data_IF_304712260647
#
_entry.id   IF_304712260647
#
_cell.length_a   1.000
_cell.length_b   1.000
_cell.length_c   1.000
_cell.angle_alpha   90.00
_cell.angle_beta   90.00
_cell.angle_gamma   90.00
#
_symmetry.space_group_name_H-M   'P 1'
#
loop_
_entity.id
_entity.type
_entity.pdbx_description
1 polymer ?
#
# COMPACT_ATOMS: atom_id res chain seq x y z
N UNK A 1 21.44 6.22 -9.21
CA UNK A 1 21.57 4.83 -7.76
C UNK A 1 22.79 5.55 -7.48
N UNK A 2 23.06 5.95 -5.94
CA UNK A 2 23.55 5.58 -4.61
C UNK A 2 24.14 4.45 -3.61
N UNK A 3 24.84 3.80 -3.23
CA UNK A 3 25.23 2.98 -2.37
C UNK A 3 26.29 3.82 -1.33
N UNK A 4 26.09 3.56 0.27
CA UNK A 4 26.68 4.22 1.04
C UNK A 4 26.74 3.01 1.74
N UNK A 5 28.68 3.20 2.27
CA UNK A 5 28.85 1.81 2.79
C UNK A 5 29.60 1.99 4.07
N UNK A 6 29.41 3.11 4.46
CA UNK A 6 29.92 3.46 6.09
C UNK A 6 28.98 3.11 6.90
N UNK A 7 30.24 1.84 7.33
CA UNK A 7 29.67 0.99 8.59
C UNK A 7 28.57 2.25 9.93
N UNK A 8 27.32 1.62 10.34
CA UNK A 8 25.99 2.16 10.60
C UNK A 8 25.13 3.61 9.85
N UNK A 9 25.61 4.26 8.59
CA UNK A 9 25.16 4.78 8.06
C UNK A 9 24.32 4.20 6.45
N UNK A 10 24.63 3.11 6.44
CA UNK A 10 24.26 2.04 5.35
C UNK A 10 23.22 2.67 4.07
N UNK A 11 23.40 2.87 2.88
CA UNK A 11 22.00 3.68 2.19
C UNK A 11 22.00 3.15 1.23
N UNK A 12 21.17 2.84 0.48
CA UNK A 12 20.67 2.39 -1.30
C UNK A 12 19.79 3.56 -1.84
N UNK A 13 20.01 4.50 -2.53
CA UNK A 13 19.26 5.19 -3.06
C UNK A 13 19.39 5.32 -4.63
N UNK A 14 17.73 5.15 -4.94
CA UNK A 14 17.22 5.07 -6.20
C UNK A 14 16.65 6.22 -6.90
N UNK A 15 17.08 6.87 -7.64
CA UNK A 15 16.43 7.79 -8.18
C UNK A 15 15.98 7.61 -9.60
N UNK A 16 14.98 7.83 -10.23
CA UNK A 16 14.23 8.18 -11.62
C UNK A 16 13.89 9.22 -11.88
N UNK A 17 14.13 9.95 -12.71
CA UNK A 17 13.69 11.25 -13.26
C UNK A 17 12.32 11.27 -13.91
N UNK A 18 11.84 10.28 -14.23
CA UNK A 18 11.10 10.17 -15.37
C UNK A 18 9.61 9.00 -14.61
N UNK A 19 10.21 8.17 -14.85
CA UNK A 19 9.61 6.36 -14.80
C UNK A 19 10.83 5.59 -14.35
N UNK A 20 9.86 4.47 -13.18
CA UNK A 20 10.76 3.36 -12.99
C UNK A 20 10.08 2.30 -13.11
N UNK A 21 10.07 1.32 -14.32
CA UNK A 21 9.85 0.03 -14.06
C UNK A 21 10.36 -0.81 -13.71
N UNK A 22 9.58 -1.85 -12.82
CA UNK A 22 10.22 -3.01 -12.36
C UNK A 22 9.42 -4.08 -12.85
N UNK A 23 10.35 -5.40 -13.99
CA UNK A 23 10.08 -6.81 -14.26
C UNK A 23 10.52 -8.07 -13.70
N UNK A 24 9.75 -8.50 -12.70
CA UNK A 24 9.97 -9.99 -12.37
C UNK A 24 9.53 -11.25 -12.90
N UNK A 25 10.16 -11.52 -13.53
CA UNK A 25 9.77 -12.79 -14.43
C UNK A 25 9.25 -13.70 -13.45
N UNK A 26 9.77 -13.73 -12.56
CA UNK A 26 9.83 -15.20 -11.82
C UNK A 26 9.34 -14.88 -10.24
N UNK A 27 10.11 -15.13 -9.14
CA UNK A 27 10.31 -14.37 -7.84
C UNK A 27 10.71 -13.30 -7.39
N UNK A 28 9.72 -12.41 -6.90
CA UNK A 28 10.40 -11.66 -6.06
C UNK A 28 9.98 -11.44 -4.45
N UNK A 29 11.36 -11.73 -3.64
CA UNK A 29 10.98 -11.82 -2.56
C UNK A 29 11.74 -10.35 -2.01
N UNK A 30 11.06 -9.43 -0.86
CA UNK A 30 11.44 -8.33 0.18
C UNK A 30 11.30 -9.01 1.73
N UNK A 31 12.00 -8.24 2.21
CA UNK A 31 12.50 -8.62 3.80
C UNK A 31 13.27 -7.20 3.90
N UNK A 32 11.84 -6.71 4.85
CA UNK A 32 12.60 -5.17 5.40
C UNK A 32 12.59 -5.46 6.74
N UNK A 33 14.08 -5.20 7.50
CA UNK A 33 14.27 -5.34 9.27
C UNK A 33 13.47 -4.98 10.14
N UNK A 34 12.98 -3.41 9.78
CA UNK A 34 12.84 -2.32 10.19
C UNK A 34 11.16 -2.03 9.54
N UNK A 35 11.26 -0.94 9.15
CA UNK A 35 9.77 -0.16 8.41
C UNK A 35 9.90 -0.48 6.96
N UNK A 36 8.24 0.12 6.01
CA UNK A 36 8.47 0.37 4.88
C UNK A 36 7.53 1.44 4.83
N UNK A 37 7.93 2.97 4.45
CA UNK A 37 7.45 3.71 3.81
C UNK A 37 7.23 3.95 2.50
N UNK A 38 5.86 3.75 2.03
CA UNK A 38 5.45 4.13 0.72
C UNK A 38 4.38 5.52 0.31
N UNK A 39 4.74 6.34 0.02
CA UNK A 39 3.84 7.52 -0.56
C UNK A 39 4.20 7.73 -1.91
N UNK A 40 2.47 7.71 -2.46
CA UNK A 40 2.21 7.95 -4.05
C UNK A 40 1.04 9.29 -3.62
N UNK A 41 1.69 9.94 -4.56
CA UNK A 41 1.04 11.70 -4.65
C UNK A 41 -0.47 11.43 -5.04
N UNK A 42 -0.13 10.50 -6.60
CA UNK A 42 -2.00 10.17 -7.36
C UNK A 42 -2.07 8.85 -6.63
N UNK A 43 -2.20 8.22 -7.57
CA UNK A 43 -3.21 6.84 -7.77
C UNK A 43 -2.38 5.69 -7.39
N UNK A 44 -2.17 4.85 -6.71
CA UNK A 44 -1.84 3.48 -6.32
C UNK A 44 -2.93 2.07 -6.93
N UNK A 45 -2.28 1.57 -8.31
CA UNK A 45 -3.41 0.46 -8.54
C UNK A 45 -2.64 -1.28 -8.08
N UNK A 46 -3.00 -2.03 -7.72
CA UNK A 46 -2.94 -3.53 -7.08
C UNK A 46 -3.97 -4.18 -8.35
N UNK A 47 -3.66 -5.46 -8.94
CA UNK A 47 -4.06 -6.71 -9.41
C UNK A 47 -3.14 -7.63 -8.96
N UNK A 48 -4.15 -8.22 -7.81
CA UNK A 48 -3.83 -9.69 -8.06
C UNK A 48 -4.89 -10.64 -8.34
N UNK A 49 -4.28 -11.44 -9.68
CA UNK A 49 -4.40 -12.84 -10.56
C UNK A 49 -4.74 -13.35 -9.91
N UNK A 50 -4.40 -14.02 -8.35
CA UNK A 50 -5.13 -15.18 -7.65
C UNK A 50 -4.85 -14.61 -6.04
N UNK A 51 -3.86 -15.24 -5.55
CA UNK A 51 -4.15 -15.20 -4.20
C UNK A 51 -3.72 -13.74 -3.15
N UNK A 52 -4.05 -13.13 -2.34
CA UNK A 52 -3.72 -12.10 -1.21
C UNK A 52 -3.44 -12.65 -0.10
N UNK A 53 -2.28 -13.04 0.98
CA UNK A 53 -2.55 -13.33 1.82
C UNK A 53 -1.82 -11.90 2.93
N UNK A 54 -2.61 -11.65 3.84
CA UNK A 54 -2.22 -10.40 4.54
C UNK A 54 -2.31 -10.97 6.36
N UNK A 55 -1.48 -10.66 7.13
CA UNK A 55 -1.64 -10.85 8.66
C UNK A 55 -0.83 -9.56 8.96
N UNK A 56 -1.52 -8.26 10.00
CA UNK A 56 -1.27 -7.33 10.45
C UNK A 56 -1.46 -7.77 12.02
N UNK A 57 -0.65 -7.88 12.93
CA UNK A 57 -0.41 -8.33 14.02
C UNK A 57 -0.54 -7.28 15.55
N UNK A 58 -0.77 -6.10 14.90
CA UNK A 58 -0.93 -4.80 15.97
C UNK A 58 -2.15 -3.99 15.02
N UNK A 59 -2.54 -2.85 15.31
CA UNK A 59 -3.70 -1.80 14.71
C UNK A 59 -3.52 -1.63 13.15
N UNK A 60 -4.61 -1.78 12.39
CA UNK A 60 -4.99 -1.56 10.93
C UNK A 60 -5.27 0.02 10.87
N UNK A 61 -4.82 0.88 11.08
CA UNK A 61 -6.02 2.59 10.62
C UNK A 61 -6.21 2.39 9.24
N UNK A 62 -7.52 2.99 9.21
CA UNK A 62 -7.57 3.23 7.85
C UNK A 62 -8.38 4.36 8.15
N UNK A 63 -8.46 5.54 7.11
CA UNK A 63 -9.00 6.30 6.40
C UNK A 63 -8.94 6.65 5.34
N UNK A 64 -10.66 6.87 4.60
CA UNK A 64 -10.96 6.86 3.62
C UNK A 64 -11.92 8.47 3.36
N UNK A 65 -11.58 9.10 2.62
CA UNK A 65 -12.06 10.48 3.16
C UNK A 65 -13.10 10.99 1.66
N UNK A 66 -13.45 9.81 0.56
CA UNK A 66 -14.33 9.86 -0.12
C UNK A 66 -15.11 8.29 -0.02
N UNK A 67 -15.95 7.36 -1.21
CA UNK A 67 -16.65 6.08 -1.26
C UNK A 67 -15.76 5.26 -1.09
N UNK A 68 -15.96 4.09 -0.52
CA UNK A 68 -15.25 2.90 -0.08
C UNK A 68 -16.58 2.21 -0.45
N UNK A 69 -15.49 1.34 -1.71
CA UNK A 69 -16.49 0.51 -2.37
C UNK A 69 -16.21 -1.05 -2.31
N UNK A 70 -16.38 -2.01 -2.10
CA UNK A 70 -16.55 -3.36 -1.67
C UNK A 70 -17.46 -4.55 -2.55
N UNK A 71 -16.58 -4.93 -3.49
CA UNK A 71 -17.47 -6.22 -4.39
C UNK A 71 -16.67 -7.86 -4.20
N UNK A 72 -17.71 -8.35 -3.26
CA UNK A 72 -16.92 -9.78 -3.18
C UNK A 72 -18.21 -10.66 -4.34
N UNK A 73 -17.45 -11.12 -4.95
CA UNK A 73 -18.06 -12.28 -5.97
C UNK A 73 -18.35 -14.05 -4.98
N UNK A 74 -18.00 -14.01 -4.15
CA UNK A 74 -18.09 -15.16 -3.29
C UNK A 74 -18.54 -14.99 -2.05
N UNK A 75 -18.33 -15.47 -0.66
CA UNK A 75 -18.30 -14.86 0.90
C UNK A 75 -17.61 -14.15 1.10
N UNK A 76 -17.95 -13.36 2.18
CA UNK A 76 -17.68 -12.69 3.04
C UNK A 76 -17.70 -12.56 4.44
N UNK A 77 -16.80 -13.30 5.21
CA UNK A 77 -16.72 -13.82 6.23
C UNK A 77 -16.11 -12.40 7.15
N UNK A 78 -16.30 -12.04 8.12
CA UNK A 78 -16.55 -11.33 9.12
C UNK A 78 -16.19 -11.88 10.92
N UNK A 79 -15.17 -12.01 11.55
CA UNK A 79 -15.44 -12.27 13.06
C UNK A 79 -14.43 -11.65 13.35
N UNK A 80 -14.97 -10.56 14.83
CA UNK A 80 -14.42 -9.65 15.48
C UNK A 80 -14.44 -10.20 16.87
N UNK A 81 -13.41 -10.11 17.41
CA UNK A 81 -12.95 -10.61 18.79
C UNK A 81 -13.81 -10.00 20.16
N UNK A 82 -13.99 -9.00 19.85
CA UNK A 82 -14.75 -7.77 20.91
C UNK A 82 -15.84 -7.69 20.81
N UNK A 83 -16.05 -6.15 19.80
CA UNK A 83 -16.74 -5.36 19.29
C UNK A 83 -16.94 -4.75 17.60
N UNK A 84 -18.18 -5.34 16.94
CA UNK A 84 -18.27 -4.63 15.50
C UNK A 84 -19.26 -3.16 15.77
N UNK A 85 -18.45 -2.09 15.89
CA UNK A 85 -19.29 -1.03 15.81
C UNK A 85 -18.86 -0.18 14.40
N UNK A 86 -21.10 0.35 14.45
CA UNK A 86 -20.79 0.70 12.94
C UNK A 86 -21.71 2.11 13.11
N UNK A 87 -21.36 2.94 12.55
CA UNK A 87 -22.02 4.39 12.47
C UNK A 87 -22.19 5.15 10.91
N UNK A 88 -23.34 5.36 10.68
CA UNK A 88 -23.94 5.98 9.44
C UNK A 88 -24.59 7.37 10.00
N UNK A 89 -24.06 8.47 9.46
CA UNK A 89 -24.99 9.82 9.41
C UNK A 89 -26.15 9.80 8.85
N UNK A 90 -26.36 8.66 7.73
CA UNK A 90 -27.69 8.92 6.90
C UNK A 90 -28.43 7.39 7.15
N UNK A 91 -27.61 6.23 6.93
CA UNK A 91 -28.77 5.39 6.63
C UNK A 91 -27.49 3.96 6.51
N UNK A 92 -28.09 3.40 7.45
CA UNK A 92 -27.42 1.96 7.27
C UNK A 92 -28.42 0.36 6.88
N UNK A 93 -28.24 0.51 5.54
CA UNK A 93 -29.18 -0.84 5.40
C UNK A 93 -28.82 -2.29 4.88
N UNK A 94 -29.36 -3.07 5.19
CA UNK A 94 -29.36 -4.42 5.00
C UNK A 94 -30.12 -5.21 4.70
N UNK A 95 -29.82 -5.67 3.65
CA UNK A 95 -30.47 -6.23 2.21
C UNK A 95 -30.01 -7.52 1.87
N UNK A 96 -30.75 -8.85 2.14
CA UNK A 96 -30.49 -9.98 1.48
C UNK A 96 -31.42 -10.34 0.76
N UNK A 97 -31.35 -11.33 -0.26
CA UNK A 97 -32.57 -11.65 -1.06
C UNK A 97 -33.45 -13.17 -0.47
N UNK A 98 -32.86 -13.56 0.29
CA UNK A 98 -33.23 -15.06 1.15
C UNK A 98 -33.38 -14.68 2.71
N UNK A 99 -32.28 -14.21 3.50
CA UNK A 99 -32.96 -14.71 4.83
C UNK A 99 -31.87 -13.57 5.22
N UNK A 100 -32.24 -12.78 6.43
CA UNK A 100 -31.24 -11.93 7.37
C UNK A 100 -31.47 -12.84 8.59
N UNK A 101 -30.21 -13.60 9.49
CA UNK A 101 -30.29 -14.03 10.71
C UNK A 101 -29.88 -12.96 12.10
N UNK A 102 -30.21 -12.51 12.80
CA UNK A 102 -29.58 -12.20 13.92
C UNK A 102 -29.78 -12.94 15.08
N UNK A 103 -28.80 -13.24 15.62
CA UNK A 103 -28.62 -14.28 17.04
C UNK A 103 -27.58 -13.23 17.57
N UNK A 104 -28.18 -13.15 18.98
CA UNK A 104 -27.49 -12.45 20.74
C UNK A 104 -27.64 -13.75 21.36
N UNK A 105 -26.51 -13.82 22.06
CA UNK A 105 -26.69 -14.47 23.66
C UNK A 105 -27.66 -14.12 24.73
N UNK A 106 -27.40 -12.78 24.93
CA UNK A 106 -28.32 -12.40 25.98
C UNK A 106 -29.30 -11.04 25.84
N UNK A 107 -29.14 -10.44 24.96
CA UNK A 107 -29.80 -9.41 24.44
C UNK A 107 -30.08 -8.72 22.82
N UNK A 108 -30.97 -8.38 22.71
CA UNK A 108 -31.27 -7.68 20.83
C UNK A 108 -32.28 -5.98 21.62
N UNK A 109 -31.59 -4.98 21.00
CA UNK A 109 -32.78 -4.26 21.37
C UNK A 109 -32.16 -3.22 20.00
N UNK A 110 -33.92 -2.60 19.62
CA UNK A 110 -33.85 -1.91 18.35
C UNK A 110 -34.45 -1.14 19.47
N UNK A 111 -33.84 0.56 19.05
CA UNK A 111 -34.52 2.05 19.77
C UNK A 111 -34.42 2.86 18.54
N UNK A 112 -35.55 3.75 19.08
CA UNK A 112 -36.09 4.29 17.47
C UNK A 112 -36.93 6.00 18.81
N UNK A 113 -36.07 6.82 18.83
CA UNK A 113 -36.87 8.26 18.86
C UNK A 113 -37.88 8.21 20.36
N UNK A 114 -37.49 7.35 21.46
CA UNK A 114 -38.80 7.25 22.74
C UNK A 114 -39.68 5.81 22.77
N UNK A 115 -39.25 5.15 21.31
CA UNK A 115 -39.72 3.70 21.51
C UNK A 115 -38.68 2.70 21.13
N UNK A 116 -38.79 1.71 21.89
CA UNK A 116 -38.09 0.73 21.72
C UNK A 116 -38.66 -1.09 21.49
N UNK A 117 -37.91 -1.65 20.89
CA UNK A 117 -38.24 -3.66 20.65
C UNK A 117 -36.66 -3.75 21.81
N UNK A 118 -37.48 -4.75 22.83
CA UNK A 118 -35.77 -5.40 23.69
C UNK A 118 -36.18 -7.15 23.40
N UNK A 119 -35.41 -7.69 23.02
CA UNK A 119 -35.23 -9.23 23.45
C UNK A 119 -34.38 -10.05 24.02
N UNK A 120 -34.87 -10.36 25.46
CA UNK A 120 -33.79 -10.71 26.71
C UNK A 120 -34.24 -11.82 27.00
N UNK A 121 -33.65 -12.72 28.13
CA UNK A 121 -34.48 -13.94 28.91
C UNK A 121 -35.77 -13.61 29.36
N UNK A 122 -35.85 -12.41 29.80
CA UNK A 122 -37.76 -12.08 30.24
C UNK A 122 -38.96 -12.53 29.27
N UNK A 123 -38.19 -12.33 27.57
CA UNK A 123 -39.04 -12.22 26.76
C UNK A 123 -38.82 -11.32 25.81
N UNK A 124 -39.51 -10.68 25.11
CA UNK A 124 -40.04 -9.32 24.65
C UNK A 124 -40.66 -8.34 24.89
N UNK A 125 -40.36 -7.29 25.02
CA UNK A 125 -40.73 -5.63 25.48
C UNK A 125 -40.75 -5.20 24.52
N UNK A 126 -42.12 -4.53 23.70
CA UNK A 126 -42.32 -3.54 22.93
C UNK A 126 -42.96 -2.18 23.60
N UNK A 127 -42.37 -1.24 23.62
CA UNK A 127 -42.69 -0.21 24.37
C UNK A 127 -42.15 1.40 23.44
N UNK A 128 -43.30 2.03 23.67
CA UNK A 128 -43.64 3.04 22.71
C UNK A 128 -45.12 4.16 22.69
N UNK A 129 -45.13 5.41 22.60
CA UNK A 129 -45.96 5.86 22.80
C UNK A 129 -47.04 5.31 22.02
N UNK A 130 -47.59 4.74 20.85
CA UNK A 130 -48.01 3.84 20.26
C UNK A 130 -47.64 2.87 19.34
N UNK A 131 -48.39 1.49 19.82
CA UNK A 131 -48.06 0.56 19.06
C UNK A 131 -48.90 -0.24 18.06
N UNK A 132 -48.53 -0.30 17.13
CA UNK A 132 -50.19 -1.01 15.95
C UNK A 132 -49.05 -1.92 15.37
N UNK A 133 -50.33 -3.24 16.03
CA UNK A 133 -49.77 -4.88 15.88
C UNK A 133 -51.11 -4.97 14.47
N UNK A 134 -50.63 -5.58 13.50
CA UNK A 134 -51.32 -6.40 12.46
C UNK A 134 -52.35 -4.98 11.57
N UNK A 135 -51.69 -3.73 12.10
CA UNK A 135 -52.60 -2.71 11.56
C UNK A 135 -52.86 -1.70 10.21
N UNK A 136 -51.98 -2.47 8.98
CA UNK A 136 -51.54 -1.82 8.01
C UNK A 136 -50.37 -1.02 8.12
N UNK A 137 -49.49 -0.60 6.82
CA UNK A 137 -48.64 0.25 6.58
C UNK A 137 -47.98 -0.12 5.45
N UNK A 138 -46.85 0.54 4.94
CA UNK A 138 -45.77 0.25 3.70
C UNK A 138 -44.30 0.47 4.51
N UNK A 139 -43.79 -0.43 3.92
CA UNK A 139 -42.03 -0.47 4.84
C UNK A 139 -41.44 0.41 3.94
N UNK A 140 -40.12 1.05 4.96
CA UNK A 140 -39.09 2.01 4.13
C UNK A 140 -38.58 1.62 3.26
N UNK A 141 -38.35 1.81 2.05
CA UNK A 141 -36.87 1.95 0.97
C UNK A 141 -35.90 2.42 1.33
N UNK A 142 -35.05 1.24 1.54
CA UNK A 142 -33.49 1.79 1.67
C UNK A 142 -32.70 1.90 0.39
N UNK A 143 -31.80 2.69 0.37
CA UNK A 143 -30.75 3.03 -0.54
C UNK A 143 -30.22 1.39 -0.94
N UNK A 144 -30.42 0.68 -2.22
CA UNK A 144 -29.53 -0.30 -2.80
C UNK A 144 -28.50 -0.47 -3.05
N UNK A 145 -27.20 -1.18 -2.43
CA UNK A 145 -25.86 -1.32 -2.50
C UNK A 145 -25.36 -1.30 -4.24
N UNK A 146 -24.52 -0.15 -4.45
CA UNK A 146 -23.94 -0.33 -5.83
C UNK A 146 -22.61 0.19 -5.97
N UNK A 147 -21.96 -0.88 -5.47
CA UNK A 147 -20.14 -0.61 -5.43
C UNK A 147 -19.64 -0.41 -6.73
N UNK A 148 -18.44 0.70 -7.11
CA UNK A 148 -18.12 0.68 -8.34
C UNK A 148 -16.64 -0.43 -8.34
N UNK A 149 -16.47 -1.09 -9.67
CA UNK A 149 -15.44 -2.04 -9.58
C UNK A 149 -14.23 -0.94 -9.74
N UNK A 150 -13.17 -1.59 -9.14
CA UNK A 150 -12.05 -1.53 -9.83
C UNK A 150 -11.51 -1.08 -11.47
N UNK A 151 -10.83 -0.42 -11.62
CA UNK A 151 -10.42 0.21 -13.16
C UNK A 151 -9.15 -1.37 -13.79
N UNK A 152 -8.95 -1.14 -14.76
CA UNK A 152 -7.55 -1.69 -15.11
C UNK A 152 -6.02 -1.10 -14.64
N UNK A 153 -5.55 -1.93 -14.35
CA UNK A 153 -4.08 -1.84 -14.26
C UNK A 153 -2.91 -1.39 -15.27
N UNK A 154 -2.34 -0.34 -15.14
CA UNK A 154 -1.28 -0.09 -16.68
C UNK A 154 -0.16 -1.38 -16.35
N UNK A 155 0.42 -1.81 -17.26
CA UNK A 155 1.86 -2.86 -17.21
C UNK A 155 3.11 -1.91 -17.18
N UNK A 156 3.62 -2.29 -16.45
CA UNK A 156 5.01 -1.70 -16.80
C UNK A 156 5.60 -1.63 -17.75
N UNK A 157 6.64 -0.89 -18.66
CA UNK A 157 7.10 -0.90 -19.49
C UNK A 157 7.44 -2.47 -20.37
N UNK A 158 7.34 -3.26 -21.53
CA UNK A 158 8.03 -4.53 -22.06
C UNK A 158 9.17 -4.42 -22.71
N UNK A 159 9.61 -2.97 -23.25
CA UNK A 159 10.94 -3.14 -23.66
C UNK A 159 11.86 -4.06 -23.77
N UNK A 160 12.44 -4.66 -24.69
CA UNK A 160 13.18 -5.77 -24.22
C UNK A 160 14.51 -4.92 -23.40
N UNK A 161 15.06 -5.71 -22.70
CA UNK A 161 16.27 -5.40 -21.67
C UNK A 161 17.36 -4.84 -22.15
N UNK A 162 17.33 -3.40 -21.96
CA UNK A 162 18.76 -2.31 -22.41
C UNK A 162 19.50 -3.13 -22.48
N UNK A 163 20.29 -2.70 -23.98
CA UNK A 163 21.25 -2.88 -24.27
C UNK A 163 22.49 -3.16 -22.97
N UNK A 164 22.89 -4.30 -22.59
CA UNK A 164 24.05 -4.55 -21.87
C UNK A 164 25.15 -3.38 -21.04
N UNK A 165 25.02 -2.96 -19.79
CA UNK A 165 26.44 -1.66 -19.94
C UNK A 165 27.74 -1.77 -20.68
N UNK A 166 27.89 -2.89 -21.35
CA UNK A 166 29.04 -3.20 -22.13
C UNK A 166 29.19 -1.68 -23.04
N UNK A 167 27.78 -1.34 -23.77
CA UNK A 167 28.11 -0.64 -24.54
C UNK A 167 27.94 1.21 -24.09
N UNK A 168 27.85 1.27 -22.31
CA UNK A 168 27.99 2.81 -21.91
C UNK A 168 29.28 2.08 -21.13
N UNK A 169 30.29 1.45 -21.38
CA UNK A 169 31.60 1.25 -20.79
C UNK A 169 32.51 0.76 -22.39
N UNK A 170 31.89 1.11 -23.44
CA UNK A 170 32.79 1.38 -24.93
C UNK A 170 32.79 2.92 -25.22
N UNK A 171 33.03 3.99 -24.51
CA UNK A 171 33.10 5.38 -24.31
C UNK A 171 34.32 5.26 -23.51
N UNK A 172 35.48 6.31 -23.47
CA UNK A 172 36.73 6.27 -23.56
C UNK A 172 36.52 7.12 -22.08
N UNK A 173 35.88 6.40 -21.01
CA UNK A 173 35.31 7.37 -19.90
C UNK A 173 35.27 6.44 -18.79
N UNK A 174 35.92 5.99 -17.56
CA UNK A 174 35.34 5.54 -15.99
C UNK A 174 34.57 6.30 -15.50
N UNK A 175 33.27 5.62 -14.74
CA UNK A 175 32.53 6.06 -13.63
C UNK A 175 32.87 6.66 -12.81
N UNK A 176 34.17 6.47 -12.17
CA UNK A 176 35.43 6.99 -11.47
C UNK A 176 36.80 7.63 -12.11
N UNK A 177 36.93 8.35 -12.82
CA UNK A 177 38.57 8.87 -13.24
C UNK A 177 39.81 7.67 -12.79
N UNK A 178 39.75 6.94 -13.49
CA UNK A 178 41.21 5.75 -13.28
C UNK A 178 42.27 6.91 -13.31
N UNK A 179 43.42 6.03 -12.77
CA UNK A 179 44.42 6.85 -13.35
C UNK A 179 44.70 6.74 -14.81
N UNK A 180 45.26 7.26 -15.09
CA UNK A 180 45.88 7.65 -16.57
C UNK A 180 46.91 7.80 -16.52
N UNK A 181 47.66 7.25 -15.94
CA UNK A 181 49.76 7.17 -16.15
C UNK A 181 50.20 6.54 -17.27
N UNK A 182 50.31 6.54 -18.02
CA UNK A 182 51.65 6.06 -18.96
C UNK A 182 52.36 4.59 -17.95
N UNK A 183 52.50 3.40 -18.86
CA UNK A 183 52.78 2.33 -18.23
C UNK A 183 54.76 2.64 -18.33
N UNK A 184 55.09 2.56 -17.29
CA UNK A 184 56.48 3.47 -17.37
C UNK A 184 56.63 4.90 -16.85
N UNK A 185 55.88 5.34 -16.59
CA UNK A 185 55.78 7.25 -16.32
C UNK A 185 55.69 6.70 -15.16
N UNK A 186 55.86 8.77 -14.83
CA UNK A 186 56.05 9.29 -13.62
C UNK A 186 54.49 9.70 -12.90
N UNK A 187 53.89 10.27 -12.28
CA UNK A 187 52.61 11.16 -12.04
C UNK A 187 52.48 12.11 -12.51
N UNK A 188 53.97 12.81 -12.91
CA UNK A 188 53.74 14.44 -13.79
C UNK A 188 53.20 13.98 -15.30
N UNK A 189 53.53 12.67 -15.87
CA UNK A 189 52.63 12.50 -16.95
C UNK A 189 51.72 12.00 -17.12
N UNK A 190 50.79 11.82 -16.14
CA UNK A 190 49.12 11.94 -15.80
C UNK A 190 48.54 12.95 -17.06
N UNK A 191 48.16 12.11 -18.16
CA UNK A 191 47.26 13.66 -18.36
C UNK A 191 45.94 14.24 -17.69
N UNK A 192 45.61 14.27 -17.03
CA UNK A 192 44.67 14.63 -15.89
C UNK A 192 45.06 15.73 -15.30
N UNK A 193 44.19 16.65 -15.72
CA UNK A 193 44.13 18.37 -15.43
C UNK A 193 44.11 18.27 -13.38
N UNK A 194 43.52 17.21 -13.06
CA UNK A 194 43.81 17.63 -11.39
C UNK A 194 44.10 16.11 -10.76
N UNK A 195 45.08 15.76 -10.88
CA UNK A 195 45.55 14.13 -10.74
C UNK A 195 46.11 14.74 -9.39
N UNK A 196 45.29 14.33 -8.65
CA UNK A 196 45.72 13.52 -6.99
C UNK A 196 47.03 13.39 -6.76
N UNK A 197 47.59 12.20 -7.41
CA UNK A 197 49.12 11.81 -7.29
C UNK A 197 50.27 12.88 -8.01
N UNK A 198 50.11 13.93 -8.75
CA UNK A 198 51.06 14.81 -9.11
C UNK A 198 50.85 15.74 -8.18
N UNK A 199 49.41 15.92 -7.45
CA UNK A 199 49.27 17.37 -6.35
C UNK A 199 50.28 16.81 -5.41
N UNK A 200 50.31 15.30 -4.84
CA UNK A 200 51.22 14.98 -3.42
C UNK A 200 52.36 14.80 -3.70
N UNK A 201 52.79 14.61 -5.11
CA UNK A 201 54.61 15.03 -5.89
C UNK A 201 54.97 16.27 -5.87
N UNK A 202 54.24 17.41 -5.87
CA UNK A 202 54.21 18.83 -5.69
C UNK A 202 54.06 18.95 -4.17
N UNK A 203 53.33 18.54 -3.44
CA UNK A 203 53.24 18.97 -2.16
C UNK A 203 54.52 18.31 -1.24
N UNK A 204 54.90 17.00 -1.90
CA UNK A 204 56.30 16.76 -1.09
C UNK A 204 57.62 17.19 -1.03
N UNK A 205 57.54 18.31 -2.06
CA UNK A 205 59.28 19.04 -2.41
C UNK A 205 59.33 20.29 -1.35
N UNK A 206 58.11 20.58 -0.81
CA UNK A 206 58.22 21.46 0.45
C UNK A 206 58.84 21.14 1.68
N UNK A 207 59.84 20.57 2.21
CA UNK A 207 60.26 20.65 2.93
C UNK A 207 62.14 21.49 3.35
#
# INVERSE_FOLDING_TARGET
MRIEDRAGQEQIYVHAQRDWDQNIEHDQRIYVGHERHDRVEANSYSEFKAQEHRTVEADRLTEVRADDHLTVGGARHIRVGDGLLVEAGKEIHLSAGNKIVIESGMEITVNVGGSFIKIDASGVTVAGPLTRLNSGGQPATGTKAAPLLPGLVKQASNDGPGELLMQRLSGPGPIVELCQKPKGGTPADCPLADCGCRKALLSGGQR
#
